data_IF_360412972505
#
_entry.id   IF_360412972505
#
_cell.length_a   1.000
_cell.length_b   1.000
_cell.length_c   1.000
_cell.angle_alpha   90.00
_cell.angle_beta   90.00
_cell.angle_gamma   90.00
#
_symmetry.space_group_name_H-M   'P 1'
#
loop_
_entity.id
_entity.type
_entity.pdbx_description
1 polymer ?
#
# COMPACT_ATOMS: atom_id res chain seq x y z
N UNK A 1 -4.91 13.86 12.92
CA UNK A 1 -4.93 12.18 13.09
C UNK A 1 -6.21 11.74 13.23
N UNK A 2 -6.53 10.27 12.38
CA UNK A 2 -7.72 9.59 12.57
C UNK A 2 -7.50 8.22 12.45
N UNK A 3 -8.21 7.39 13.18
CA UNK A 3 -7.71 6.23 12.88
C UNK A 3 -9.08 5.39 12.17
N UNK A 4 -9.34 4.19 11.24
CA UNK A 4 -10.33 4.25 10.33
C UNK A 4 -10.18 2.56 10.58
N UNK A 5 -10.94 1.68 10.85
CA UNK A 5 -10.50 -0.29 10.67
C UNK A 5 -8.94 -0.45 11.37
N UNK A 6 -8.38 0.09 12.32
CA UNK A 6 -7.14 -0.32 12.40
C UNK A 6 -5.71 0.41 11.33
N UNK A 7 -6.31 1.28 10.77
CA UNK A 7 -5.50 2.38 9.97
C UNK A 7 -5.00 3.76 10.07
N UNK A 8 -3.91 4.24 10.52
CA UNK A 8 -3.96 5.72 11.17
C UNK A 8 -3.52 6.68 9.88
N UNK A 9 -4.26 7.89 10.11
CA UNK A 9 -4.28 8.89 9.00
C UNK A 9 -3.55 10.10 9.48
N UNK A 10 -2.76 10.70 8.93
CA UNK A 10 -2.66 12.14 9.03
C UNK A 10 -2.81 13.30 7.98
N UNK A 11 -2.51 14.18 8.24
CA UNK A 11 -2.57 15.28 6.90
C UNK A 11 -1.68 15.58 6.56
N UNK A 12 -1.16 15.29 5.41
CA UNK A 12 0.24 15.35 4.70
C UNK A 12 0.31 16.69 4.03
N UNK A 13 -0.48 17.57 3.56
CA UNK A 13 -0.26 18.93 2.98
C UNK A 13 -2.37 19.35 3.06
N UNK A 14 -2.68 20.59 4.00
CA UNK A 14 -3.54 20.66 4.01
C UNK A 14 -3.84 21.50 2.78
N UNK A 15 -2.87 22.37 1.93
CA UNK A 15 -3.20 23.38 0.39
C UNK A 15 -3.67 22.58 -0.33
N UNK A 16 -3.48 20.84 -0.31
CA UNK A 16 -3.72 20.15 -1.33
C UNK A 16 -4.49 19.10 -1.13
N UNK A 17 -5.09 19.10 0.11
CA UNK A 17 -5.94 18.17 0.86
C UNK A 17 -5.54 16.92 0.93
N UNK A 18 -4.37 16.64 1.08
CA UNK A 18 -3.83 15.17 0.75
C UNK A 18 -3.46 14.59 2.43
N UNK A 19 -3.59 13.37 2.56
CA UNK A 19 -3.41 12.45 3.69
C UNK A 19 -2.07 10.84 3.24
N UNK A 20 -1.39 10.79 4.43
CA UNK A 20 -0.29 9.98 4.46
C UNK A 20 -1.00 8.72 5.40
N UNK A 21 -0.79 7.59 5.02
CA UNK A 21 -0.98 6.08 6.02
C UNK A 21 0.39 6.49 7.22
N UNK A 22 -0.14 6.34 8.57
CA UNK A 22 1.36 6.55 9.05
C UNK A 22 1.46 5.07 10.12
N UNK A 23 0.54 4.21 10.27
CA UNK A 23 0.21 3.27 11.49
C UNK A 23 -0.44 2.73 10.58
N UNK A 24 -0.56 0.77 11.46
CA UNK A 24 -1.65 0.23 11.25
C UNK A 24 -1.60 -1.00 12.60
N UNK A 25 -2.59 -1.24 12.88
CA UNK A 25 -2.91 -2.32 13.78
C UNK A 25 -2.10 -3.85 13.48
N UNK A 26 -1.32 -4.07 14.65
CA UNK A 26 -0.41 -5.32 14.22
C UNK A 26 -1.18 -6.40 13.55
N UNK A 27 -2.70 -6.69 14.19
CA UNK A 27 -2.80 -8.21 13.62
C UNK A 27 -4.13 -7.74 12.49
N UNK A 28 -3.73 -7.16 11.82
CA UNK A 28 -4.67 -6.40 10.63
C UNK A 28 -4.26 -7.71 9.38
N UNK A 29 -6.25 -8.04 8.93
CA UNK A 29 -5.72 -8.88 8.10
C UNK A 29 -6.12 -8.67 6.74
N UNK A 30 -6.53 -7.51 6.63
CA UNK A 30 -6.74 -6.79 5.32
C UNK A 30 -6.53 -5.37 5.72
N UNK A 31 -5.94 -4.77 4.72
CA UNK A 31 -6.35 -3.31 4.34
C UNK A 31 -6.50 -2.73 3.08
N UNK A 32 -7.27 -2.26 2.82
CA UNK A 32 -7.93 -1.26 2.00
C UNK A 32 -8.01 -0.22 2.56
N UNK A 33 -6.76 0.81 1.65
CA UNK A 33 -6.71 2.22 1.76
C UNK A 33 -7.53 2.77 0.58
N UNK A 34 -8.09 3.99 1.36
CA UNK A 34 -9.06 4.25 0.68
C UNK A 34 -8.57 5.46 -0.31
N UNK A 35 -9.90 5.55 -1.23
CA UNK A 35 -9.25 7.05 -2.06
C UNK A 35 -8.83 8.63 -1.17
N UNK A 36 -9.88 8.63 -0.09
CA UNK A 36 -10.39 9.44 0.54
C UNK A 36 -10.45 8.93 1.79
N UNK A 37 -9.94 9.85 2.99
CA UNK A 37 -10.16 9.37 4.51
C UNK A 37 -11.15 11.53 5.22
N UNK A 38 -11.54 10.77 6.08
CA UNK A 38 -12.27 12.24 6.63
C UNK A 38 -11.12 12.55 8.17
N UNK A 39 -10.77 13.70 7.84
CA UNK A 39 -9.98 14.19 9.00
C UNK A 39 -10.55 15.12 9.34
N UNK A 40 -11.01 15.08 10.59
CA UNK A 40 -12.28 16.29 11.25
C UNK A 40 -12.89 16.72 9.98
N UNK A 41 -13.56 17.89 9.68
CA UNK A 41 -14.91 18.23 8.69
C UNK A 41 -14.06 18.21 7.48
N UNK A 42 -13.22 17.74 7.07
CA UNK A 42 -12.52 17.69 5.68
C UNK A 42 -12.23 16.48 5.19
N UNK A 43 -12.50 16.04 3.96
CA UNK A 43 -12.05 14.74 2.91
C UNK A 43 -10.74 14.86 2.60
N UNK A 44 -9.77 14.16 2.58
CA UNK A 44 -7.66 13.92 2.35
C UNK A 44 -8.09 12.95 1.36
N UNK A 45 -7.38 13.11 0.77
CA UNK A 45 -7.08 12.18 -0.73
C UNK A 45 -5.70 11.57 -0.03
N UNK A 46 -5.57 10.29 -0.28
CA UNK A 46 -4.87 9.17 0.90
C UNK A 46 -4.16 9.10 -0.59
N UNK A 47 -2.67 9.75 -0.34
CA UNK A 47 -1.52 9.90 -1.42
C UNK A 47 -0.19 8.65 -1.16
N UNK A 48 -0.09 8.53 -0.15
CA UNK A 48 1.35 7.96 0.41
C UNK A 48 0.85 6.63 1.56
N UNK A 49 1.73 5.86 1.71
CA UNK A 49 1.83 4.53 2.48
C UNK A 49 3.05 4.83 3.20
N UNK A 50 3.15 5.58 4.33
CA UNK A 50 4.07 5.76 5.24
C UNK A 50 5.24 4.87 5.34
N UNK A 51 6.35 4.81 5.33
CA UNK A 51 7.33 4.02 6.11
C UNK A 51 7.53 2.94 6.91
N UNK A 52 7.96 1.40 6.79
CA UNK A 52 7.26 0.14 8.06
C UNK A 52 5.86 0.33 8.05
N UNK A 53 5.13 1.03 7.96
CA UNK A 53 3.45 0.74 7.93
C UNK A 53 2.76 -0.21 8.34
N UNK A 54 3.14 -1.12 7.60
CA UNK A 54 2.65 -3.03 7.93
C UNK A 54 3.67 -3.86 8.07
N UNK A 55 4.72 -3.40 8.06
CA UNK A 55 6.08 -3.76 8.68
C UNK A 55 5.71 -5.17 9.96
N UNK A 56 6.13 -6.19 9.36
CA UNK A 56 6.07 -7.40 10.25
C UNK A 56 4.75 -7.67 10.87
N UNK A 57 4.02 -7.79 9.67
CA UNK A 57 2.52 -7.74 10.12
C UNK A 57 2.54 -9.36 9.50
N UNK A 58 1.87 -10.25 10.41
CA UNK A 58 2.30 -11.55 9.97
C UNK A 58 0.83 -12.21 9.72
N UNK A 59 -0.30 -11.74 10.29
CA UNK A 59 -1.54 -11.91 9.51
C UNK A 59 -2.20 -11.25 8.73
N UNK A 60 -1.40 -10.37 7.95
CA UNK A 60 -1.66 -9.45 7.09
C UNK A 60 -2.30 -10.30 5.47
N UNK A 61 -3.29 -10.74 4.92
CA UNK A 61 -3.22 -11.66 3.78
C UNK A 61 -3.99 -10.49 2.60
N UNK A 62 -4.47 -10.02 2.87
CA UNK A 62 -4.41 -8.97 1.84
C UNK A 62 -4.95 -7.13 1.49
N UNK A 63 -4.58 -6.28 0.93
CA UNK A 63 -3.75 -4.61 0.70
C UNK A 63 -4.65 -4.18 -0.51
N UNK A 64 -5.24 -3.53 -0.02
CA UNK A 64 -5.81 -2.72 -1.11
C UNK A 64 -5.59 -1.79 -1.40
N UNK A 65 -4.87 -1.31 -2.36
CA UNK A 65 -3.89 0.47 -2.51
C UNK A 65 -4.92 1.56 -3.20
N UNK A 66 -5.54 2.30 -2.61
CA UNK A 66 -6.47 3.09 -3.19
C UNK A 66 -5.83 3.87 -4.94
N UNK A 67 -7.28 4.43 -5.20
CA UNK A 67 -6.49 5.22 -6.66
C UNK A 67 -5.61 6.29 -6.30
N UNK A 68 -5.30 6.87 -5.24
CA UNK A 68 -4.91 8.52 -5.31
C UNK A 68 -3.30 7.49 -4.47
N UNK A 69 -3.25 6.36 -4.64
CA UNK A 69 -1.48 6.55 -3.64
C UNK A 69 -0.19 6.69 -4.80
N UNK A 70 0.46 7.47 -3.89
CA UNK A 70 1.36 8.00 -5.41
C UNK A 70 3.24 7.02 -4.83
N UNK A 71 2.95 7.02 -3.35
CA UNK A 71 4.00 6.74 -2.89
C UNK A 71 3.94 5.66 -1.97
N UNK A 72 5.08 4.53 -2.19
CA UNK A 72 4.66 3.74 -0.31
C UNK A 72 6.18 3.37 -0.01
N UNK A 73 6.15 3.12 0.94
CA UNK A 73 7.73 4.19 1.62
C UNK A 73 8.17 2.45 1.59
N UNK A 74 9.61 3.01 2.05
CA UNK A 74 10.68 2.31 2.50
C UNK A 74 9.71 1.15 3.29
N UNK A 75 9.98 -0.24 3.17
CA UNK A 75 9.88 -1.34 4.18
C UNK A 75 8.43 -1.40 4.44
N UNK A 76 7.64 -0.72 3.77
CA UNK A 76 5.85 -0.78 4.00
C UNK A 76 5.20 -2.16 4.44
N UNK A 77 5.26 -3.18 3.66
CA UNK A 77 5.49 -4.39 3.81
C UNK A 77 6.22 -5.79 4.22
N UNK A 78 7.54 -5.17 4.74
CA UNK A 78 8.36 -5.67 4.85
C UNK A 78 8.12 -6.93 5.48
N UNK A 79 8.23 -8.49 5.56
CA UNK A 79 7.71 -9.51 6.42
C UNK A 79 6.65 -9.50 6.67
N UNK A 80 5.86 -9.35 5.58
CA UNK A 80 4.08 -9.64 5.60
C UNK A 80 3.97 -10.78 5.13
N UNK A 81 4.25 -11.86 5.77
CA UNK A 81 4.81 -13.25 5.18
C UNK A 81 3.42 -14.17 5.00
N UNK A 82 2.28 -13.20 5.49
CA UNK A 82 1.15 -14.14 5.19
C UNK A 82 0.30 -13.24 3.67
N UNK A 83 0.87 -12.23 3.61
CA UNK A 83 0.57 -11.43 2.27
C UNK A 83 0.45 -11.82 1.06
N UNK A 84 -0.86 -12.04 0.34
CA UNK A 84 -1.22 -13.23 -0.38
C UNK A 84 -1.74 -12.37 -2.13
N UNK A 85 -2.05 -11.08 -0.89
CA UNK A 85 -3.08 -10.60 -2.63
C UNK A 85 -2.91 -9.28 -2.05
N UNK A 86 -2.38 -8.30 -3.29
CA UNK A 86 -2.18 -6.79 -3.38
C UNK A 86 -3.24 -6.42 -4.76
N UNK A 87 -4.21 -5.51 -4.41
CA UNK A 87 -4.60 -4.79 -5.52
C UNK A 87 -4.58 -3.29 -5.72
N UNK A 88 -4.28 -2.95 -7.00
CA UNK A 88 -3.89 -1.56 -7.17
C UNK A 88 -4.90 -1.18 -8.01
N UNK A 89 -5.42 0.38 -7.26
CA UNK A 89 -7.02 0.55 -7.83
C UNK A 89 -6.52 1.53 -9.05
N UNK A 90 -5.74 2.19 -8.80
CA UNK A 90 -4.77 3.49 -9.32
C UNK A 90 -3.83 3.20 -10.41
N UNK A 91 -3.53 4.23 -11.18
CA UNK A 91 -2.37 4.53 -12.14
C UNK A 91 -1.56 5.50 -11.49
N UNK A 92 -1.22 5.91 -10.27
CA UNK A 92 -0.48 7.32 -9.92
C UNK A 92 0.62 6.85 -9.13
N UNK A 93 0.91 5.44 -8.74
CA UNK A 93 2.35 4.85 -8.02
C UNK A 93 3.32 5.42 -9.21
N UNK A 94 3.77 6.57 -8.53
CA UNK A 94 5.15 7.41 -9.09
C UNK A 94 6.72 6.62 -8.47
N UNK A 95 6.54 5.99 -7.34
CA UNK A 95 7.72 5.44 -6.09
C UNK A 95 7.50 4.41 -5.47
N UNK A 96 7.44 3.19 -4.97
CA UNK A 96 7.92 2.13 -3.97
C UNK A 96 9.36 1.70 -3.58
N UNK A 97 9.27 2.08 -2.13
CA UNK A 97 10.56 2.46 -1.83
C UNK A 97 11.28 1.20 -1.58
N UNK A 98 12.48 0.96 -1.21
CA UNK A 98 13.88 -0.30 -1.01
C UNK A 98 12.71 -1.12 0.01
N UNK A 99 13.03 -2.32 -0.48
CA UNK A 99 12.63 -3.54 0.29
C UNK A 99 10.83 -3.48 0.55
N UNK A 100 10.07 -2.58 0.09
CA UNK A 100 8.42 -2.53 0.30
C UNK A 100 8.25 -3.95 0.69
N UNK A 101 8.08 -4.72 -0.41
CA UNK A 101 7.37 -5.86 -0.37
C UNK A 101 8.49 -7.41 -0.20
N UNK A 102 9.59 -7.39 0.61
CA UNK A 102 10.21 -8.22 0.87
C UNK A 102 10.19 -8.81 1.97
N UNK A 103 10.24 -10.23 1.80
CA UNK A 103 9.57 -11.49 2.76
C UNK A 103 8.14 -11.37 3.09
N UNK A 104 7.27 -10.97 1.82
CA UNK A 104 6.14 -11.39 2.06
C UNK A 104 5.91 -13.09 1.44
N UNK A 105 4.58 -13.32 1.02
CA UNK A 105 4.39 -14.60 0.96
C UNK A 105 5.04 -14.93 -0.45
N UNK A 106 5.40 -16.17 -0.37
CA UNK A 106 6.50 -16.61 -1.98
C UNK A 106 5.26 -16.62 -2.88
N UNK A 107 4.25 -16.52 -2.82
CA UNK A 107 3.03 -17.02 -4.18
C UNK A 107 2.12 -15.57 -3.71
N UNK A 108 2.67 -14.04 -3.73
CA UNK A 108 1.89 -12.70 -4.46
C UNK A 108 1.42 -12.84 -5.29
N UNK A 109 -0.17 -12.72 -5.26
CA UNK A 109 -0.60 -12.38 -6.50
C UNK A 109 -0.84 -10.68 -6.73
N UNK A 110 -0.68 -9.69 -7.26
CA UNK A 110 -0.83 -8.92 -7.52
C UNK A 110 -1.66 -8.65 -9.00
N UNK A 111 -2.72 -7.76 -8.47
CA UNK A 111 -3.66 -6.80 -9.56
C UNK A 111 -3.08 -5.74 -9.80
N UNK A 112 -2.81 -5.43 -10.93
CA UNK A 112 -2.43 -4.10 -11.74
C UNK A 112 -3.25 -3.66 -12.90
N UNK A 113 -3.33 -2.33 -12.94
CA UNK A 113 -4.27 -1.70 -13.97
C UNK A 113 -3.66 -1.85 -15.55
N UNK A 114 -4.14 -2.35 -16.60
CA UNK A 114 -3.55 -2.49 -17.96
C UNK A 114 -2.53 -1.42 -18.16
N UNK A 115 -2.79 -0.08 -18.13
CA UNK A 115 -1.90 1.13 -18.68
C UNK A 115 -0.62 1.02 -18.08
N UNK A 116 -0.53 0.60 -16.87
CA UNK A 116 0.48 0.86 -15.87
C UNK A 116 1.50 -0.51 -15.29
N UNK A 117 0.72 -1.68 -15.94
CA UNK A 117 1.34 -3.13 -15.90
C UNK A 117 2.15 -3.60 -15.75
N UNK A 118 3.48 -3.35 -17.00
CA UNK A 118 4.87 -3.59 -17.04
C UNK A 118 5.84 -2.42 -15.92
N UNK A 119 5.08 -1.45 -15.79
CA UNK A 119 5.99 -0.39 -14.68
C UNK A 119 5.69 -0.59 -13.78
N UNK A 120 4.43 -1.16 -12.58
CA UNK A 120 4.05 -1.52 -11.67
C UNK A 120 5.11 -2.81 -11.07
N UNK A 121 4.91 -3.71 -12.30
CA UNK A 121 5.84 -5.16 -12.26
C UNK A 121 7.23 -4.29 -11.62
N UNK A 122 8.19 -3.51 -12.25
CA UNK A 122 9.42 -3.11 -12.84
C UNK A 122 9.79 -2.51 -11.36
N UNK A 123 8.76 -1.73 -10.75
CA UNK A 123 8.73 -1.17 -9.46
C UNK A 123 8.81 -2.24 -8.26
N UNK A 124 7.78 -3.06 -8.25
CA UNK A 124 8.22 -4.46 -7.25
C UNK A 124 9.16 -5.21 -7.50
N UNK A 125 9.44 -5.40 -8.52
CA UNK A 125 10.65 -6.32 -8.42
C UNK A 125 11.88 -5.87 -7.76
N UNK A 126 12.35 -4.25 -7.26
CA UNK A 126 12.97 -3.64 -7.32
C UNK A 126 12.64 -3.67 -5.78
N UNK A 127 10.94 -3.34 -5.06
CA UNK A 127 11.38 -3.23 -4.05
C UNK A 127 10.99 -4.83 -3.40
N UNK A 128 11.86 -5.60 -3.62
CA UNK A 128 12.00 -6.67 -3.34
C UNK A 128 10.80 -8.06 -3.24
N UNK A 129 9.89 -7.90 -4.13
CA UNK A 129 8.99 -8.79 -4.41
C UNK A 129 9.53 -10.01 -4.49
N UNK A 130 8.18 -11.27 -4.09
CA UNK A 130 9.35 -12.67 -4.62
C UNK A 130 9.34 -13.05 -6.12
N UNK A 131 10.03 -13.71 -6.46
CA UNK A 131 10.25 -14.10 -7.97
C UNK A 131 8.95 -15.05 -8.34
N UNK A 132 8.44 -15.63 -7.32
CA UNK A 132 7.02 -16.17 -7.78
C UNK A 132 5.80 -15.41 -7.62
N UNK A 133 6.06 -14.54 -7.74
CA UNK A 133 4.89 -13.53 -7.59
C UNK A 133 4.01 -13.97 -8.62
N UNK A 134 2.46 -13.81 -8.96
CA UNK A 134 1.88 -13.57 -10.40
C UNK A 134 1.61 -12.33 -10.41
N UNK A 135 1.33 -11.82 -11.35
CA UNK A 135 0.76 -10.71 -11.84
C UNK A 135 -0.90 -11.22 -12.68
N UNK A 136 -1.83 -10.22 -12.58
CA UNK A 136 -2.91 -9.65 -13.66
C UNK A 136 -3.21 -8.66 -13.53
N UNK A 137 -3.69 -8.59 -15.07
CA UNK A 137 -4.45 -7.31 -15.55
C UNK A 137 -5.63 -7.18 -15.09
N UNK A 138 -6.24 -5.62 -14.80
CA UNK A 138 -7.40 -5.86 -14.16
C UNK A 138 -7.77 -4.34 -14.80
#
# INVERSE_FOLDING_TARGET
ITTVKGITYKILNMKKDTAVVVKAKKNIKKAAIPNTVKIGKAKYKVVQIGDKVFKNNKKLKTVVVGANVKTIGKEALKNCKSLRTVKFNGKAIAKIGKNAFKGTHKKITVKIPKKVYRKYIKMLKKAGISRNSKYKKA
#
